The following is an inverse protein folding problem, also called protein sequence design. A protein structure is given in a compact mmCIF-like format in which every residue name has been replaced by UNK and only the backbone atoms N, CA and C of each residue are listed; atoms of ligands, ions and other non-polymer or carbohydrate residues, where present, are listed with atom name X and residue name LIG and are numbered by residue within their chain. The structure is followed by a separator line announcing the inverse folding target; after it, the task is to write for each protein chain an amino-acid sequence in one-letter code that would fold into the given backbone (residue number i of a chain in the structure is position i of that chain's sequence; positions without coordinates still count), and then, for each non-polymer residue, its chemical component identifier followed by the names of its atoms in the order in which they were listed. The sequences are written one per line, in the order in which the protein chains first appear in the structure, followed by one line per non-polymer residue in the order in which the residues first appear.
data_IF_129412500467
#
_entry.id   IF_129412500467
#
_cell.length_a   1.000
_cell.length_b   1.000
_cell.length_c   1.000
_cell.angle_alpha   90.00
_cell.angle_beta   90.00
_cell.angle_gamma   90.00
#
_symmetry.space_group_name_H-M   'P 1'
#
loop_
_entity.id
_entity.type
_entity.pdbx_description
1 polymer ?
#
# COMPACT_ATOMS: atom_id res chain seq x y z
N UNK A 1 -11.79 -6.82 2.24
CA UNK A 1 -11.56 -6.77 0.79
C UNK A 1 -11.40 -7.33 0.20
N UNK A 2 -11.45 -6.89 -1.35
CA UNK A 2 -10.58 -8.09 -1.90
C UNK A 2 -9.46 -7.41 -2.67
N UNK A 3 -8.04 -7.95 -2.67
CA UNK A 3 -6.94 -7.28 -3.14
C UNK A 3 -6.35 -8.10 -4.26
N UNK A 4 -6.33 -7.20 -5.38
CA UNK A 4 -5.02 -8.10 -6.70
C UNK A 4 -4.03 -6.79 -6.61
N UNK A 5 -3.03 -7.84 -7.47
CA UNK A 5 -2.25 -6.98 -8.07
C UNK A 5 -1.51 -6.39 -9.16
N UNK A 6 -1.54 -5.38 -9.68
CA UNK A 6 -1.08 -4.94 -10.82
C UNK A 6 0.59 -5.51 -11.26
N UNK A 7 1.49 -5.90 -10.29
CA UNK A 7 2.74 -5.67 -10.36
C UNK A 7 3.23 -7.46 -9.92
N UNK A 8 3.15 -7.99 -10.42
CA UNK A 8 3.82 -9.31 -9.82
C UNK A 8 5.17 -9.17 -8.76
N UNK A 9 6.14 -8.68 -9.25
CA UNK A 9 6.73 -8.11 -8.26
C UNK A 9 6.18 -7.35 -7.41
N UNK A 10 5.89 -6.63 -7.33
CA UNK A 10 4.33 -6.08 -5.85
C UNK A 10 4.53 -7.28 -5.47
N UNK A 11 3.76 -7.96 -5.63
CA UNK A 11 2.76 -9.67 -5.46
C UNK A 11 4.11 -9.88 -4.27
N UNK A 12 5.18 -10.53 -5.00
CA UNK A 12 6.21 -11.32 -4.51
C UNK A 12 6.80 -10.51 -3.39
N UNK A 13 7.15 -9.05 -3.47
CA UNK A 13 7.38 -8.31 -1.79
C UNK A 13 6.53 -8.72 -1.11
N UNK A 14 5.65 -8.21 -0.88
CA UNK A 14 3.94 -8.48 -0.12
C UNK A 14 4.52 -9.98 0.16
N UNK A 15 3.78 -10.41 -0.66
CA UNK A 15 3.17 -11.65 0.03
C UNK A 15 4.72 -12.91 0.47
N UNK A 16 5.98 -12.89 -0.43
CA UNK A 16 6.89 -13.37 0.06
C UNK A 16 8.56 -12.96 0.64
N UNK A 17 8.17 -11.89 0.33
CA UNK A 17 9.47 -10.78 0.74
C UNK A 17 10.68 -11.21 -0.29
N UNK A 18 10.33 -11.85 -1.63
CA UNK A 18 11.13 -12.04 -2.57
C UNK A 18 11.28 -11.12 -4.27
N UNK A 19 11.02 -10.44 -3.88
CA UNK A 19 10.76 -9.67 -5.33
C UNK A 19 12.07 -9.32 -5.32
N UNK A 20 12.72 -9.11 -6.69
CA UNK A 20 14.09 -8.94 -7.60
C UNK A 20 13.77 -7.96 -7.76
N UNK A 21 12.77 -6.76 -8.36
CA UNK A 21 12.91 -5.58 -8.77
C UNK A 21 13.81 -4.52 -7.65
N UNK A 22 14.76 -3.65 -8.92
CA UNK A 22 15.51 -2.76 -8.02
C UNK A 22 15.13 -1.83 -7.13
N UNK A 23 13.54 -0.98 -7.46
CA UNK A 23 12.31 -0.12 -6.56
C UNK A 23 12.93 -1.10 -4.76
N UNK A 24 12.46 -2.06 -5.01
CA UNK A 24 12.14 -2.74 -3.43
C UNK A 24 13.40 -4.10 -3.31
N UNK A 25 14.46 -3.36 -3.64
CA UNK A 25 15.64 -4.33 -3.21
C UNK A 25 15.76 -3.96 -1.68
N UNK A 26 16.15 -2.79 -1.71
CA UNK A 26 16.30 -2.59 0.29
C UNK A 26 14.63 -2.71 0.93
N UNK A 27 13.90 -2.85 0.23
CA UNK A 27 12.72 -3.04 1.16
C UNK A 27 12.43 -4.96 1.85
N UNK A 28 13.13 -5.11 0.50
CA UNK A 28 13.26 -6.66 1.52
C UNK A 28 13.82 -6.91 2.44
N UNK A 29 15.18 -6.45 2.28
CA UNK A 29 15.63 -6.68 3.60
C UNK A 29 15.50 -6.44 5.16
N UNK A 30 14.36 -5.14 4.95
CA UNK A 30 14.38 -3.90 6.12
C UNK A 30 13.18 -4.38 6.90
N UNK A 31 13.86 -5.65 8.13
CA UNK A 31 12.99 -5.61 9.01
C UNK A 31 11.55 -5.08 9.74
N UNK A 32 12.09 -3.88 9.81
CA UNK A 32 11.21 -2.96 10.63
C UNK A 32 10.10 -2.53 9.39
N UNK A 33 10.31 -2.22 8.23
CA UNK A 33 9.73 -1.90 6.90
C UNK A 33 8.06 -3.22 6.54
N UNK A 34 9.44 -4.58 6.86
CA UNK A 34 8.06 -5.99 6.47
C UNK A 34 7.06 -5.91 7.43
N UNK A 35 7.14 -5.56 8.84
CA UNK A 35 6.65 -5.55 10.35
C UNK A 35 5.53 -4.70 10.02
N UNK A 36 6.01 -3.36 9.18
CA UNK A 36 5.14 -2.39 9.04
C UNK A 36 3.96 -2.60 7.61
N UNK A 37 4.72 -3.18 6.95
CA UNK A 37 3.97 -3.45 6.14
C UNK A 37 2.90 -4.68 6.34
N UNK A 38 3.24 -5.64 6.62
CA UNK A 38 2.32 -6.77 7.02
C UNK A 38 0.85 -6.67 7.89
N UNK A 39 1.74 -5.14 8.91
CA UNK A 39 0.57 -4.70 9.28
C UNK A 39 -0.57 -4.00 8.78
N UNK A 40 -0.06 -3.05 7.87
CA UNK A 40 -0.66 -3.01 6.77
C UNK A 40 -1.48 -3.35 5.68
N UNK A 41 -0.88 -4.89 5.79
CA UNK A 41 -1.69 -5.76 4.85
C UNK A 41 -2.76 -6.21 5.57
N UNK A 42 -2.50 -6.73 6.76
CA UNK A 42 -3.61 -7.30 7.95
C UNK A 42 -4.33 -6.21 7.94
N UNK A 43 -4.60 -4.87 7.91
CA UNK A 43 -5.80 -3.97 8.24
C UNK A 43 -6.26 -3.76 6.49
N UNK A 44 -5.95 -4.19 6.02
CA UNK A 44 -6.55 -4.32 4.01
C UNK A 44 -7.29 -5.41 4.20
N UNK A 45 -6.89 -6.83 4.76
CA UNK A 45 -7.47 -7.78 4.39
C UNK A 45 -8.29 -7.70 5.33
N UNK A 46 -8.78 -7.33 6.49
CA UNK A 46 -9.60 -7.51 7.50
C UNK A 46 -10.89 -6.47 7.31
N UNK A 47 -10.53 -5.11 6.46
CA UNK A 47 -12.11 -4.58 6.29
C UNK A 47 -13.08 -4.40 5.20
N UNK A 48 -13.91 -4.13 5.05
CA UNK A 48 -14.72 -4.44 4.29
C UNK A 48 -14.80 -3.72 3.07
N UNK A 49 -14.88 -2.32 3.61
CA UNK A 49 -14.27 -1.58 2.02
C UNK A 49 -13.27 -0.65 2.62
N UNK A 50 -12.90 0.47 1.70
CA UNK A 50 -12.03 1.30 2.03
C UNK A 50 -12.77 2.64 2.78
N UNK A 51 -13.71 2.74 3.11
CA UNK A 51 -14.27 3.13 4.04
C UNK A 51 -13.73 3.09 5.52
N UNK A 52 -13.40 1.85 5.82
CA UNK A 52 -12.82 1.92 6.97
C UNK A 52 -11.54 1.90 7.24
N UNK A 53 -10.88 2.79 6.36
CA UNK A 53 -9.27 2.42 6.21
C UNK A 53 -9.72 4.09 6.97
N UNK A 54 -10.47 5.09 7.03
CA UNK A 54 -10.20 6.31 7.43
C UNK A 54 -9.80 6.31 8.24
N UNK A 55 -10.67 5.34 9.20
CA UNK A 55 -11.29 5.16 10.86
C UNK A 55 -9.67 5.05 11.92
N UNK A 56 -8.42 4.40 10.41
CA UNK A 56 -7.05 3.91 11.17
C UNK A 56 -6.35 5.27 11.05
N UNK A 57 -6.22 6.58 11.61
CA UNK A 57 -5.62 7.06 11.51
C UNK A 57 -3.69 7.41 11.10
N UNK A 58 -3.08 5.95 11.38
CA UNK A 58 -1.84 5.44 11.63
C UNK A 58 -1.78 5.26 9.76
N UNK A 59 -2.84 4.65 8.70
CA UNK A 59 -2.69 4.48 7.80
C UNK A 59 -2.58 6.24 6.65
N UNK A 60 -2.99 6.74 7.11
CA UNK A 60 -3.12 8.32 6.77
C UNK A 60 -3.73 8.07 5.23
N UNK A 61 -4.54 7.60 4.77
CA UNK A 61 -5.92 7.60 4.30
C UNK A 61 -6.41 8.33 3.49
N UNK A 62 -5.49 8.66 1.77
CA UNK A 62 -6.29 9.78 0.88
C UNK A 62 -6.16 9.38 -0.47
N UNK A 63 -7.36 10.05 -0.73
CA UNK A 63 -7.10 9.96 -2.45
C UNK A 63 -6.03 10.90 -2.99
N UNK A 64 -5.24 10.23 -3.80
CA UNK A 64 -4.37 11.13 -4.82
C UNK A 64 -5.23 12.12 -5.76
N UNK A 65 -4.04 13.48 -5.80
CA UNK A 65 -4.84 14.56 -6.72
C UNK A 65 -3.95 14.73 -7.93
N UNK A 66 -4.05 15.46 -9.19
CA UNK A 66 -3.65 16.15 -10.05
C UNK A 66 -2.91 14.67 -10.62
N UNK A 67 -2.09 14.52 -10.99
CA UNK A 67 -1.34 13.25 -11.96
C UNK A 67 -1.31 12.12 -11.60
N UNK A 68 -2.01 11.91 -10.32
CA UNK A 68 -2.15 10.70 -9.60
C UNK A 68 -3.34 10.81 -9.29
N UNK A 69 -4.62 11.14 -9.90
CA UNK A 69 -5.70 11.53 -9.86
C UNK A 69 -6.43 9.90 -10.04
N UNK A 70 -7.28 9.44 -9.53
CA UNK A 70 -8.13 8.01 -9.65
C UNK A 70 -7.11 6.91 -9.09
N UNK A 71 -6.12 7.19 -7.80
CA UNK A 71 -5.30 6.46 -7.15
C UNK A 71 -5.29 6.78 -5.80
N UNK A 72 -5.40 6.01 -4.88
CA UNK A 72 -5.70 5.98 -3.71
C UNK A 72 -4.00 5.54 -2.65
N UNK A 73 -3.65 6.19 -1.40
CA UNK A 73 -2.46 5.90 -0.66
C UNK A 73 -3.25 5.46 0.41
N UNK A 74 -2.05 4.79 1.25
CA UNK A 74 -2.03 4.44 2.49
C UNK A 74 -0.51 4.48 3.08
N UNK A 75 -0.16 4.63 4.55
CA UNK A 75 1.09 5.27 5.24
C UNK A 75 1.25 3.79 5.44
N UNK A 76 2.81 3.75 5.21
CA UNK A 76 3.56 1.67 6.15
C UNK A 76 4.27 2.41 6.69
N UNK A 77 3.60 2.81 8.15
CA UNK A 77 4.46 2.73 9.23
C UNK A 77 4.38 4.34 9.41
N UNK A 78 4.96 4.54 10.78
CA UNK A 78 5.02 5.91 11.34
C UNK A 78 6.42 6.63 10.86
N UNK A 79 7.70 6.00 11.01
CA UNK A 79 8.55 6.93 10.62
C UNK A 79 9.02 6.66 9.05
N UNK A 80 8.64 5.85 8.17
CA UNK A 80 8.91 5.68 7.14
C UNK A 80 8.16 6.96 5.85
N UNK A 81 8.68 7.12 4.53
CA UNK A 81 8.19 7.75 4.07
C UNK A 81 7.87 6.95 2.78
N UNK A 82 7.17 5.75 3.12
CA UNK A 82 6.98 4.35 2.02
C UNK A 82 5.42 4.70 2.17
N UNK A 83 5.23 4.47 1.28
CA UNK A 83 3.26 4.67 0.69
C UNK A 83 2.56 3.27 -0.25
N UNK A 84 1.72 2.78 0.22
CA UNK A 84 1.35 1.73 -0.75
C UNK A 84 0.11 2.36 -1.51
N UNK A 85 0.54 2.51 -3.16
CA UNK A 85 -0.84 3.06 -3.80
C UNK A 85 -1.10 2.07 -4.31
N UNK A 86 -2.50 2.48 -4.64
CA UNK A 86 -3.90 1.48 -4.93
C UNK A 86 -4.82 2.15 -5.91
N UNK A 87 -5.51 1.14 -6.68
CA UNK A 87 -7.13 1.67 -7.17
C UNK A 87 -8.21 1.02 -6.49
N UNK A 88 -9.38 1.35 -6.26
CA UNK A 88 -10.15 1.32 -6.10
C UNK A 88 -10.96 1.07 -6.75
N UNK A 89 -11.99 0.00 -7.01
CA UNK A 89 -13.02 -0.76 -7.48
C UNK A 89 -14.48 -0.78 -6.41
N UNK A 90 -15.37 -0.81 -7.30
CA UNK A 90 -16.97 -1.31 -6.46
C UNK A 90 -17.04 -0.57 -5.23
N UNK A 91 -16.87 0.41 -4.97
CA UNK A 91 -17.17 1.28 -4.55
C UNK A 91 -16.66 1.34 -3.02
N UNK A 92 -14.95 0.21 -3.24
CA UNK A 92 -14.11 0.08 -2.65
C UNK A 92 -14.55 -0.81 -1.79
N UNK A 93 -14.61 -1.75 -2.15
CA UNK A 93 -14.59 -3.11 -1.78
C UNK A 93 -13.82 -4.48 -2.10
N UNK A 94 -12.95 -3.74 -3.22
CA UNK A 94 -12.13 -4.16 -4.44
C UNK A 94 -11.10 -3.12 -4.65
N UNK A 95 -9.60 -3.34 -4.29
CA UNK A 95 -8.44 -2.43 -4.27
C UNK A 95 -7.41 -3.56 -5.06
N UNK A 96 -6.70 -2.16 -6.43
CA UNK A 96 -5.94 -3.55 -7.16
C UNK A 96 -4.70 -2.47 -6.52
N UNK A 97 -2.97 -3.59 -6.21
CA UNK A 97 -2.40 -2.93 -5.53
C UNK A 97 -1.37 -2.44 -6.44
N UNK A 98 -0.78 -1.08 -7.13
CA UNK A 98 0.27 -0.74 -8.00
C UNK A 98 1.72 -0.67 -7.38
N UNK A 99 2.07 -0.35 -6.23
CA UNK A 99 3.49 0.47 -5.91
C UNK A 99 3.64 0.50 -4.51
N UNK A 100 4.58 0.67 -4.04
CA UNK A 100 5.21 1.03 -2.96
C UNK A 100 6.23 2.72 -3.36
N UNK A 101 6.15 3.15 -3.04
CA UNK A 101 6.70 4.49 -3.21
C UNK A 101 6.85 5.69 -2.26
N UNK A 102 8.05 6.45 -1.86
CA UNK A 102 8.45 7.18 -1.25
C UNK A 102 7.93 8.79 -0.91
N UNK A 103 7.46 8.85 -2.49
CA UNK A 103 7.64 10.65 -3.06
C UNK A 103 6.64 11.04 -2.71
N UNK A 104 5.20 10.36 -2.36
CA UNK A 104 3.90 10.18 -2.47
C UNK A 104 3.57 11.42 -1.32
N UNK A 105 3.23 12.93 -1.47
CA UNK A 105 2.71 13.62 -0.61
C UNK A 105 3.73 14.60 0.04
N UNK A 106 4.77 14.59 -0.51
CA UNK A 106 6.05 15.25 -0.31
C UNK A 106 5.71 16.27 -0.85
N UNK A 107 4.55 17.20 -1.67
CA UNK A 107 4.08 18.09 -2.37
C UNK A 107 3.47 19.26 -1.50
#
# INVERSE_FOLDING_TARGET
MKIDYDDEELRLLIECGKSTDKRYRKLKSNGTFRKDLDMVMSILNAATSTNELAVFAKLHYELLKYEFSGYSSVRIGFTTKYRLIFQEFDGGIRINLIEINEHYGDK
#
